data_IF_380019252456
#
_entry.id   IF_380019252456
#
_cell.length_a   1.000
_cell.length_b   1.000
_cell.length_c   1.000
_cell.angle_alpha   90.00
_cell.angle_beta   90.00
_cell.angle_gamma   90.00
#
_symmetry.space_group_name_H-M   'P 1'
#
loop_
_entity.id
_entity.type
_entity.pdbx_description
1 polymer ?
#
# COMPACT_ATOMS: atom_id res chain seq x y z
N UNK A 1 10.87 -22.65 -23.37
CA UNK A 1 11.46 -22.15 -22.03
C UNK A 1 10.16 -21.80 -21.39
N UNK A 2 9.44 -22.99 -20.22
CA UNK A 2 8.98 -21.99 -19.40
C UNK A 2 9.44 -22.04 -17.88
N UNK A 3 9.80 -20.51 -17.97
CA UNK A 3 10.77 -19.94 -16.65
C UNK A 3 9.93 -19.97 -15.90
N UNK A 4 9.04 -20.76 -14.64
CA UNK A 4 8.82 -20.90 -13.70
C UNK A 4 8.60 -19.72 -12.47
N UNK A 5 7.36 -18.71 -12.53
CA UNK A 5 7.75 -17.57 -11.65
C UNK A 5 7.79 -18.44 -9.97
N UNK A 6 8.61 -18.17 -9.34
CA UNK A 6 8.80 -19.00 -7.97
C UNK A 6 7.95 -17.84 -6.96
N UNK A 7 6.70 -18.01 -6.92
CA UNK A 7 5.49 -17.08 -5.79
C UNK A 7 6.40 -17.61 -4.74
N UNK A 8 7.02 -17.24 -4.36
CA UNK A 8 6.84 -17.14 -2.66
C UNK A 8 7.25 -15.87 -2.46
N UNK A 9 6.31 -15.29 -0.76
CA UNK A 9 6.34 -14.12 -0.57
C UNK A 9 5.29 -13.00 -0.57
N UNK A 10 3.95 -13.78 -0.58
CA UNK A 10 3.16 -12.89 -0.88
C UNK A 10 2.32 -12.93 0.75
N UNK A 11 2.88 -12.43 1.50
CA UNK A 11 2.19 -12.52 3.34
C UNK A 11 2.88 -11.56 3.59
N UNK A 12 2.62 -10.05 4.04
CA UNK A 12 1.19 -9.28 3.75
C UNK A 12 1.68 -8.16 3.74
N UNK A 13 1.18 -7.71 2.36
CA UNK A 13 0.76 -5.98 1.60
C UNK A 13 -0.55 -5.38 2.14
N UNK A 14 -1.81 -6.66 2.27
CA UNK A 14 -2.97 -6.30 2.39
C UNK A 14 -3.75 -6.90 2.47
N UNK A 15 -4.14 -8.14 3.08
CA UNK A 15 -5.91 -8.50 2.92
C UNK A 15 -6.53 -9.03 4.14
N UNK A 16 -7.06 -8.35 4.79
CA UNK A 16 -8.03 -8.32 5.62
C UNK A 16 -8.69 -7.16 6.31
N UNK A 17 -9.36 -6.07 5.16
CA UNK A 17 -10.07 -4.91 5.48
C UNK A 17 -11.40 -5.74 6.11
N UNK A 18 -11.69 -5.46 7.10
CA UNK A 18 -13.30 -5.64 7.98
C UNK A 18 -13.86 -6.66 7.57
N UNK A 19 -14.09 -7.99 8.48
CA UNK A 19 -15.15 -8.49 8.77
C UNK A 19 -14.64 -9.15 10.43
N UNK A 20 -15.96 -8.60 10.80
CA UNK A 20 -16.72 -8.68 12.29
C UNK A 20 -16.71 -7.76 13.11
N UNK A 21 -17.65 -6.61 13.24
CA UNK A 21 -18.22 -6.57 14.34
C UNK A 21 -19.16 -7.04 15.15
N UNK A 22 -18.74 -6.81 16.21
CA UNK A 22 -20.42 -7.95 17.09
C UNK A 22 -21.07 -6.44 17.10
N UNK A 23 -22.50 -6.58 17.55
CA UNK A 23 -23.64 -5.81 17.48
C UNK A 23 -23.72 -5.91 18.88
N UNK A 24 -23.94 -4.39 19.80
CA UNK A 24 -24.20 -4.39 21.01
C UNK A 24 -25.15 -4.75 21.18
N UNK A 25 -25.20 -5.91 21.96
CA UNK A 25 -26.21 -7.02 23.02
C UNK A 25 -25.80 -6.83 23.94
N UNK A 26 -26.07 -5.94 25.25
CA UNK A 26 -26.59 -5.84 26.52
C UNK A 26 -25.14 -6.04 27.64
N UNK A 27 -25.03 -5.06 28.20
CA UNK A 27 -24.58 -5.21 29.29
C UNK A 27 -23.81 -5.88 30.22
N UNK A 28 -22.39 -5.92 30.30
CA UNK A 28 -21.54 -6.08 31.27
C UNK A 28 -20.63 -4.91 30.44
N UNK A 29 -19.83 -4.41 31.36
CA UNK A 29 -18.98 -3.34 31.60
C UNK A 29 -17.92 -3.86 32.68
N UNK A 30 -16.78 -5.09 31.93
CA UNK A 30 -16.01 -5.42 32.03
C UNK A 30 -14.86 -4.57 30.52
N UNK A 31 -13.88 -3.80 31.50
CA UNK A 31 -12.71 -3.18 30.82
C UNK A 31 -12.16 -3.83 29.51
N UNK A 32 -12.68 -3.87 28.46
CA UNK A 32 -11.75 -3.94 27.49
C UNK A 32 -10.33 -3.24 27.44
N UNK A 33 -8.87 -4.35 27.75
CA UNK A 33 -7.67 -3.46 27.33
C UNK A 33 -7.90 -3.81 25.94
N UNK A 34 -8.18 -2.57 25.76
CA UNK A 34 -7.78 -2.62 24.02
C UNK A 34 -6.37 -2.56 23.81
N UNK A 35 -5.56 -3.50 23.35
CA UNK A 35 -4.39 -4.09 23.03
C UNK A 35 -4.00 -3.71 22.16
N UNK A 36 -3.66 -2.15 21.73
CA UNK A 36 -3.12 -1.66 20.39
C UNK A 36 -1.26 -2.07 20.12
N UNK A 37 -1.90 -3.36 19.09
CA UNK A 37 -0.67 -3.70 18.61
C UNK A 37 -0.39 -2.78 17.39
N UNK A 38 1.20 -2.34 17.54
CA UNK A 38 1.45 -0.89 16.71
C UNK A 38 1.53 -1.73 15.58
N UNK A 39 0.73 -1.23 14.42
CA UNK A 39 0.39 -1.56 12.60
C UNK A 39 1.50 -0.96 12.14
N UNK A 40 2.82 -1.00 12.75
CA UNK A 40 4.56 0.00 12.32
C UNK A 40 3.93 1.43 12.50
N UNK A 41 5.14 2.28 12.17
CA UNK A 41 5.04 3.43 12.75
C UNK A 41 4.05 4.52 11.61
N UNK A 42 3.62 5.54 11.82
CA UNK A 42 2.55 6.33 10.78
C UNK A 42 3.38 6.48 9.68
N UNK A 43 4.75 6.82 9.46
CA UNK A 43 5.61 6.75 8.37
C UNK A 43 5.36 5.63 7.31
N UNK A 44 5.67 4.06 7.87
CA UNK A 44 5.03 3.31 7.10
C UNK A 44 4.20 3.21 6.81
N UNK A 45 3.26 3.20 7.47
CA UNK A 45 1.40 2.92 6.89
C UNK A 45 1.32 4.08 5.61
N UNK A 46 2.04 5.63 5.81
CA UNK A 46 2.12 6.70 4.72
C UNK A 46 2.64 5.60 3.06
N UNK A 47 3.67 5.23 3.69
CA UNK A 47 4.80 4.28 2.69
C UNK A 47 4.02 3.20 1.68
N UNK A 48 3.30 2.15 2.78
CA UNK A 48 2.41 1.53 2.07
C UNK A 48 0.95 1.94 1.27
N UNK A 49 0.32 3.28 1.71
CA UNK A 49 -0.32 3.92 1.11
C UNK A 49 -0.23 4.06 -0.11
N UNK A 50 1.09 4.87 -0.15
CA UNK A 50 1.40 5.66 -1.51
C UNK A 50 2.26 4.30 -2.71
N UNK A 51 2.51 2.95 -2.08
CA UNK A 51 2.70 2.14 -3.09
C UNK A 51 1.24 1.48 -3.51
N UNK A 52 -0.03 1.31 -2.89
CA UNK A 52 -0.78 0.99 -3.13
C UNK A 52 -1.67 2.18 -4.28
N UNK A 53 -1.55 3.14 -3.84
CA UNK A 53 -1.87 4.07 -4.50
C UNK A 53 -0.74 3.86 -6.15
N UNK A 54 0.50 4.26 -6.55
CA UNK A 54 1.35 3.92 -7.57
C UNK A 54 1.16 2.31 -7.88
N UNK A 55 0.45 1.62 -7.35
CA UNK A 55 0.41 0.06 -8.16
C UNK A 55 -0.77 0.03 -8.97
N UNK A 56 -1.72 0.78 -8.25
CA UNK A 56 -3.33 1.00 -8.76
C UNK A 56 -2.96 2.15 -9.93
N UNK A 57 -2.14 3.04 -9.97
CA UNK A 57 -2.02 3.96 -11.16
C UNK A 57 -1.35 3.53 -12.69
N UNK A 58 -1.03 1.81 -12.07
CA UNK A 58 -0.24 1.44 -13.33
C UNK A 58 1.43 1.37 -13.33
N UNK A 59 1.83 1.46 -12.55
CA UNK A 59 3.69 1.52 -12.33
C UNK A 59 4.24 0.09 -11.67
N UNK A 60 5.08 -0.08 -12.12
CA UNK A 60 5.50 -1.61 -12.13
C UNK A 60 6.08 -1.76 -10.73
N UNK A 61 5.72 -2.96 -9.77
CA UNK A 61 5.97 -2.94 -8.51
C UNK A 61 7.51 -2.62 -8.12
N UNK A 62 8.79 -2.45 -8.68
CA UNK A 62 9.99 -1.89 -8.25
C UNK A 62 9.71 -0.48 -8.48
N UNK A 63 9.28 0.40 -9.39
CA UNK A 63 9.28 1.70 -9.59
C UNK A 63 8.29 2.57 -8.03
N UNK A 64 7.30 1.88 -8.29
CA UNK A 64 6.61 2.42 -7.19
C UNK A 64 6.98 1.93 -5.68
N UNK A 65 7.57 0.68 -5.41
CA UNK A 65 8.40 0.83 -4.25
C UNK A 65 9.41 2.07 -3.94
N UNK A 66 10.17 2.39 -5.23
CA UNK A 66 11.12 3.39 -4.70
C UNK A 66 10.45 4.77 -4.87
N UNK A 67 9.80 5.05 -5.46
CA UNK A 67 8.91 6.42 -5.48
C UNK A 67 7.81 6.42 -4.31
N UNK A 68 7.46 4.92 -4.07
CA UNK A 68 7.01 5.23 -2.51
C UNK A 68 7.76 5.70 -0.86
N UNK A 69 9.04 5.51 -1.03
CA UNK A 69 10.23 6.09 0.00
C UNK A 69 10.53 7.22 -0.49
N UNK A 70 10.80 7.97 -1.69
CA UNK A 70 11.37 8.70 -2.29
C UNK A 70 10.23 10.27 -1.60
N UNK A 71 10.61 11.33 -1.24
CA UNK A 71 9.71 12.38 -1.60
C UNK A 71 9.13 12.91 -2.52
N UNK A 72 8.63 12.24 -3.11
CA UNK A 72 8.17 12.55 -4.59
C UNK A 72 6.52 13.11 -4.54
N UNK A 73 6.46 14.22 -5.19
CA UNK A 73 4.20 14.02 -5.30
C UNK A 73 3.85 13.11 -6.02
N UNK A 74 2.65 12.41 -5.26
CA UNK A 74 2.10 10.83 -5.49
C UNK A 74 0.96 11.54 -6.56
N UNK A 75 0.24 12.97 -6.42
CA UNK A 75 -0.34 13.50 -7.61
C UNK A 75 0.23 13.48 -8.89
N UNK A 76 1.32 13.88 -8.93
CA UNK A 76 1.76 14.28 -10.29
C UNK A 76 2.68 12.61 -10.58
N UNK A 77 3.22 11.67 -9.92
CA UNK A 77 3.23 10.86 -10.58
C UNK A 77 1.91 10.02 -11.28
N UNK A 78 0.94 10.04 -10.55
CA UNK A 78 -0.51 9.71 -11.07
C UNK A 78 -1.15 10.32 -12.57
N UNK A 79 -0.70 11.32 -12.48
CA UNK A 79 -1.32 12.55 -13.55
C UNK A 79 -0.52 12.07 -15.02
N UNK A 80 1.06 11.90 -14.81
CA UNK A 80 2.24 11.54 -16.02
C UNK A 80 1.56 10.23 -16.54
N UNK A 81 1.18 9.05 -15.64
CA UNK A 81 0.31 7.58 -16.24
C UNK A 81 -0.71 8.17 -16.74
N UNK A 82 -1.38 8.80 -16.19
CA UNK A 82 -3.01 9.63 -16.64
C UNK A 82 -3.08 10.00 -18.02
N UNK A 83 -2.18 10.98 -18.04
CA UNK A 83 -1.18 11.75 -19.48
C UNK A 83 -1.16 10.45 -20.57
N UNK A 84 -0.39 9.25 -19.97
CA UNK A 84 -0.04 8.18 -20.85
C UNK A 84 1.48 8.43 -21.28
N UNK A 85 1.87 8.85 -20.05
CA UNK A 85 3.65 8.57 -20.02
C UNK A 85 3.82 7.28 -19.30
N UNK A 86 5.18 6.70 -20.03
CA UNK A 86 5.64 5.30 -19.76
C UNK A 86 6.11 5.34 -18.13
N UNK A 87 6.18 4.51 -17.83
CA UNK A 87 6.25 4.18 -16.44
C UNK A 87 7.89 4.48 -16.16
N UNK A 88 8.80 4.52 -16.42
CA UNK A 88 10.11 4.40 -16.58
C UNK A 88 10.55 6.02 -17.01
N UNK A 89 9.87 6.63 -17.56
CA UNK A 89 10.15 8.43 -18.36
C UNK A 89 9.27 8.96 -16.93
N UNK A 90 8.25 8.77 -16.24
CA UNK A 90 7.60 9.41 -15.56
C UNK A 90 8.44 9.13 -14.10
N UNK A 91 9.62 7.73 -13.83
CA UNK A 91 10.42 8.11 -12.93
C UNK A 91 12.01 8.47 -13.08
N UNK A 92 12.33 8.91 -14.10
CA UNK A 92 13.13 10.13 -14.90
C UNK A 92 12.59 11.41 -14.49
N UNK A 93 11.61 11.49 -14.80
CA UNK A 93 11.03 13.53 -14.10
C UNK A 93 10.77 13.49 -12.85
N UNK A 94 11.01 12.59 -11.98
CA UNK A 94 10.61 12.60 -10.53
C UNK A 94 11.58 12.60 -9.39
N UNK A 95 12.67 11.58 -10.08
CA UNK A 95 13.89 11.31 -9.38
C UNK A 95 15.02 12.09 -10.45
#
# INVERSE_FOLDING_TARGET
MRSGCAADRSTTCGRRLNELSPSPTTRNMEDVEITYEPLGSESEKVVCWRLEVLRAAGFPELAAEVLAEAPVDLHEAVSLIRRGCSPELAVRILL
#
